data_IF_666612595428
#
_entry.id   IF_666612595428
#
_cell.length_a   1.000
_cell.length_b   1.000
_cell.length_c   1.000
_cell.angle_alpha   90.00
_cell.angle_beta   90.00
_cell.angle_gamma   90.00
#
_symmetry.space_group_name_H-M   'P 1'
#
loop_
_entity.id
_entity.type
_entity.pdbx_description
1 polymer ?
#
# COMPACT_ATOMS: atom_id res chain seq x y z
N UNK A 1 23.18 -63.74 32.90
CA UNK A 1 22.57 -63.11 31.81
C UNK A 1 21.01 -62.25 32.78
N UNK A 2 21.34 -61.10 32.50
CA UNK A 2 20.43 -59.88 32.89
C UNK A 2 20.22 -59.08 31.75
N UNK A 3 19.06 -59.06 31.55
CA UNK A 3 18.54 -58.00 30.79
C UNK A 3 18.20 -56.86 30.84
N UNK A 4 18.98 -55.34 30.39
CA UNK A 4 18.20 -54.06 30.97
C UNK A 4 17.32 -53.68 30.41
N UNK A 5 16.27 -53.73 30.24
CA UNK A 5 15.40 -52.83 29.63
C UNK A 5 15.58 -51.21 29.67
N UNK A 6 15.58 -50.32 28.48
CA UNK A 6 16.17 -48.91 28.81
C UNK A 6 14.35 -48.58 28.02
N UNK A 7 13.74 -47.90 29.44
CA UNK A 7 12.74 -46.92 28.61
C UNK A 7 13.22 -45.99 28.14
N UNK A 8 12.80 -45.76 26.93
CA UNK A 8 12.61 -44.36 26.09
C UNK A 8 11.30 -43.48 26.44
N UNK A 9 11.35 -42.59 27.21
CA UNK A 9 10.18 -41.26 27.51
C UNK A 9 10.55 -40.62 26.45
N UNK A 10 8.86 -40.49 25.71
CA UNK A 10 8.53 -39.72 24.22
C UNK A 10 8.45 -38.42 24.88
N UNK A 11 8.68 -37.07 24.87
CA UNK A 11 8.51 -35.64 25.22
C UNK A 11 7.45 -35.87 23.99
N UNK A 12 6.48 -35.55 24.56
CA UNK A 12 5.59 -34.80 23.62
C UNK A 12 5.41 -33.07 23.47
N UNK A 13 5.81 -32.55 22.61
CA UNK A 13 5.88 -31.30 22.46
C UNK A 13 4.42 -30.43 21.66
N UNK A 14 3.69 -30.09 22.64
CA UNK A 14 2.65 -29.39 22.49
C UNK A 14 2.68 -28.14 21.77
N UNK A 15 2.40 -27.96 20.22
CA UNK A 15 2.42 -27.01 19.60
C UNK A 15 0.97 -26.49 19.92
N UNK A 16 1.45 -25.30 20.37
CA UNK A 16 0.09 -24.04 20.68
C UNK A 16 0.06 -23.54 19.36
N UNK A 17 -1.66 -23.73 18.53
CA UNK A 17 -1.52 -23.51 17.47
C UNK A 17 -2.43 -22.15 17.78
N UNK A 18 -1.82 -20.85 17.46
CA UNK A 18 -2.36 -19.66 17.86
C UNK A 18 -3.38 -20.01 16.49
N UNK A 19 -4.98 -19.44 17.03
CA UNK A 19 -5.88 -19.33 16.39
C UNK A 19 -5.74 -17.63 15.43
N UNK A 20 -5.37 -17.38 14.56
CA UNK A 20 -5.73 -16.39 13.77
C UNK A 20 -7.33 -16.35 13.87
N UNK A 21 -8.09 -15.21 14.33
CA UNK A 21 -9.12 -15.07 14.54
C UNK A 21 -10.01 -15.03 13.30
N UNK A 22 -10.68 -15.71 12.67
CA UNK A 22 -11.10 -15.74 11.58
C UNK A 22 -12.59 -14.71 11.56
N UNK A 23 -12.61 -13.79 10.85
CA UNK A 23 -13.70 -12.78 10.71
C UNK A 23 -14.86 -13.32 10.72
N UNK A 24 -15.73 -14.07 11.53
CA UNK A 24 -16.39 -15.49 11.06
C UNK A 24 -17.69 -15.19 10.33
N UNK A 25 -18.05 -15.48 9.86
CA UNK A 25 -19.33 -16.23 9.05
C UNK A 25 -20.60 -16.53 10.68
N UNK A 26 -21.40 -15.64 10.64
CA UNK A 26 -22.53 -16.13 11.02
C UNK A 26 -23.59 -16.49 10.32
N UNK A 27 -23.76 -17.92 11.18
CA UNK A 27 -24.38 -18.96 10.29
C UNK A 27 -25.81 -19.22 10.81
N UNK A 28 -26.74 -18.84 9.86
CA UNK A 28 -28.30 -18.40 9.92
C UNK A 28 -28.74 -19.58 10.01
N UNK A 29 -29.75 -19.76 10.94
CA UNK A 29 -30.57 -21.17 10.30
C UNK A 29 -31.17 -21.33 8.80
N UNK A 30 -30.67 -22.92 8.22
CA UNK A 30 -30.09 -23.04 6.80
C UNK A 30 -29.22 -22.96 6.43
N UNK A 31 -29.68 -23.08 5.26
CA UNK A 31 -28.33 -23.02 3.82
C UNK A 31 -27.39 -21.88 3.95
N UNK A 32 -27.75 -20.31 4.49
CA UNK A 32 -27.49 -19.44 4.21
C UNK A 32 -26.71 -18.54 5.40
N UNK A 33 -25.76 -17.89 4.86
CA UNK A 33 -24.62 -17.66 5.94
C UNK A 33 -24.31 -16.12 6.04
N UNK A 34 -24.10 -15.24 7.02
CA UNK A 34 -23.95 -13.75 7.03
C UNK A 34 -22.77 -13.45 6.69
N UNK A 35 -22.35 -12.61 5.46
CA UNK A 35 -20.85 -12.60 4.89
C UNK A 35 -20.80 -11.48 5.90
N UNK A 36 -19.79 -11.28 6.81
CA UNK A 36 -18.96 -10.12 7.78
C UNK A 36 -18.26 -8.92 6.55
N UNK A 37 -18.48 -7.81 7.00
CA UNK A 37 -17.55 -7.00 6.14
C UNK A 37 -16.63 -7.54 5.85
N UNK A 38 -15.60 -6.72 4.32
CA UNK A 38 -14.99 -6.74 4.04
C UNK A 38 -13.99 -5.63 4.20
N UNK A 39 -14.69 -4.46 5.02
CA UNK A 39 -14.07 -3.49 5.41
C UNK A 39 -12.98 -3.74 6.61
N UNK A 40 -11.48 -3.79 6.32
CA UNK A 40 -10.67 -3.78 7.47
C UNK A 40 -10.57 -2.77 8.30
N UNK A 41 -10.64 -2.42 9.50
CA UNK A 41 -10.54 -1.85 10.46
C UNK A 41 -9.58 -1.37 10.95
N UNK A 42 -8.86 -0.11 11.43
CA UNK A 42 -6.89 0.36 11.88
C UNK A 42 -7.21 -0.39 13.19
N UNK A 43 -6.07 -0.85 13.32
CA UNK A 43 -5.67 -0.90 14.76
C UNK A 43 -6.66 -0.37 15.60
N UNK A 44 -6.64 -0.81 17.14
CA UNK A 44 -7.13 -0.23 18.22
C UNK A 44 -9.04 0.63 18.03
N UNK A 45 -9.27 0.88 16.75
CA UNK A 45 -10.77 0.87 16.46
C UNK A 45 -11.51 0.09 17.13
N UNK A 46 -12.89 0.67 17.11
CA UNK A 46 -13.77 0.07 17.05
C UNK A 46 -15.03 -0.26 16.30
N UNK A 47 -15.61 -1.15 16.09
CA UNK A 47 -16.83 -1.49 15.40
C UNK A 47 -17.91 -0.26 15.32
N UNK A 48 -18.05 0.02 14.18
CA UNK A 48 -19.23 1.25 14.53
C UNK A 48 -18.59 2.78 14.99
N UNK A 49 -17.52 3.05 15.33
CA UNK A 49 -16.55 4.12 15.71
C UNK A 49 -15.01 4.68 14.70
N UNK A 50 -15.29 4.03 13.46
CA UNK A 50 -14.50 4.52 12.21
C UNK A 50 -15.53 4.63 11.32
N UNK A 51 -15.00 5.90 10.30
CA UNK A 51 -15.57 6.46 8.77
C UNK A 51 -14.55 6.02 8.34
N UNK A 52 -14.62 5.23 6.79
CA UNK A 52 -13.68 5.78 5.93
C UNK A 52 -14.77 6.28 4.61
N UNK A 53 -14.03 7.75 4.18
CA UNK A 53 -14.65 8.12 2.79
C UNK A 53 -13.59 8.04 1.65
N UNK A 54 -14.48 7.55 0.46
CA UNK A 54 -13.51 7.74 -0.69
C UNK A 54 -13.88 8.29 -1.75
N UNK A 55 -13.23 9.40 -2.30
CA UNK A 55 -13.46 10.26 -3.24
C UNK A 55 -12.55 10.22 -5.02
N UNK A 56 -13.16 9.83 -5.63
CA UNK A 56 -12.53 10.41 -6.89
C UNK A 56 -11.73 11.60 -7.94
N UNK A 57 -11.08 12.28 -7.90
CA UNK A 57 -10.40 12.85 -8.62
C UNK A 57 -9.62 12.88 -10.20
N UNK A 58 -10.17 12.11 -11.00
CA UNK A 58 -9.52 11.80 -12.45
C UNK A 58 -8.67 10.69 -12.30
N UNK A 59 -7.53 10.63 -12.46
CA UNK A 59 -6.52 9.66 -11.96
C UNK A 59 -6.43 9.43 -10.47
N UNK A 60 -6.80 9.99 -9.33
CA UNK A 60 -6.54 9.80 -7.99
C UNK A 60 -7.72 9.37 -7.17
N UNK A 61 -7.06 8.66 -6.10
CA UNK A 61 -8.17 8.40 -5.24
C UNK A 61 -7.85 9.01 -3.91
N UNK A 62 -8.58 9.95 -3.23
CA UNK A 62 -8.43 10.25 -1.88
C UNK A 62 -9.34 9.24 -0.86
N UNK A 63 -8.54 8.44 0.32
CA UNK A 63 -8.87 7.88 1.23
C UNK A 63 -8.62 8.28 2.36
N UNK A 64 -9.86 8.84 3.09
CA UNK A 64 -9.80 9.38 4.37
C UNK A 64 -10.38 8.61 5.20
N UNK A 65 -9.50 7.98 6.33
CA UNK A 65 -10.12 7.52 7.49
C UNK A 65 -9.83 8.12 9.31
N UNK A 66 -11.41 7.84 9.24
CA UNK A 66 -11.45 9.06 10.48
C UNK A 66 -12.10 8.44 11.80
N UNK A 67 -11.26 8.19 13.08
CA UNK A 67 -11.87 8.00 14.01
C UNK A 67 -12.43 8.50 14.63
N UNK A 68 -14.10 7.95 14.98
CA UNK A 68 -15.42 8.48 15.24
C UNK A 68 -14.97 9.33 16.86
N UNK A 69 -14.73 8.46 17.68
CA UNK A 69 -13.67 8.84 18.83
C UNK A 69 -12.94 9.75 19.36
N UNK A 70 -11.71 9.67 19.00
CA UNK A 70 -11.02 10.45 19.03
C UNK A 70 -10.82 11.77 17.69
N UNK A 71 -11.38 11.89 16.63
CA UNK A 71 -11.29 12.32 15.91
C UNK A 71 -10.50 12.72 14.84
N UNK A 72 -9.74 11.51 15.10
CA UNK A 72 -8.07 11.70 14.37
C UNK A 72 -8.61 11.30 13.03
N UNK A 73 -8.69 12.00 12.16
CA UNK A 73 -8.33 11.62 10.72
C UNK A 73 -6.86 12.01 9.94
N UNK A 74 -7.01 10.30 9.03
CA UNK A 74 -5.82 10.31 8.23
C UNK A 74 -5.92 9.93 6.97
N UNK A 75 -5.46 10.83 6.13
CA UNK A 75 -5.83 10.78 4.49
C UNK A 75 -5.14 10.33 3.94
N UNK A 76 -5.22 9.44 3.19
CA UNK A 76 -4.21 9.18 1.58
C UNK A 76 -4.65 8.95 0.09
N UNK A 77 -4.06 9.94 -0.45
CA UNK A 77 -4.15 10.35 -1.93
C UNK A 77 -3.25 9.18 -2.51
N UNK A 78 -4.22 8.42 -3.85
CA UNK A 78 -3.50 7.06 -4.30
C UNK A 78 -3.83 7.16 -5.77
N UNK A 79 -2.50 6.86 -6.48
CA UNK A 79 -2.73 6.82 -8.15
C UNK A 79 -2.23 5.01 -8.20
N UNK A 80 -3.27 4.48 -8.88
CA UNK A 80 -2.61 2.60 -9.41
C UNK A 80 -2.62 2.99 -11.07
N UNK A 81 -1.59 1.96 -11.27
CA UNK A 81 -0.86 2.12 -12.89
C UNK A 81 -1.34 0.56 -12.41
N UNK A 82 -1.78 -0.28 -13.99
CA UNK A 82 -2.21 -1.60 -13.75
C UNK A 82 -1.53 -2.25 -15.66
N UNK A 83 -1.33 -3.40 -15.68
CA UNK A 83 -1.08 -3.95 -16.94
C UNK A 83 -2.22 -4.17 -17.56
N UNK A 84 -2.49 -5.16 -18.95
CA UNK A 84 -4.00 -4.86 -19.35
C UNK A 84 -4.91 -5.94 -19.00
N UNK A 85 -3.86 -6.91 -18.28
CA UNK A 85 -4.43 -7.81 -17.67
C UNK A 85 -5.06 -7.46 -15.91
N UNK A 86 -5.40 -6.14 -15.74
CA UNK A 86 -5.34 -5.37 -14.62
C UNK A 86 -4.13 -5.91 -13.18
N UNK A 87 -3.03 -6.00 -13.55
CA UNK A 87 -1.99 -6.33 -12.58
C UNK A 87 -1.36 -5.31 -12.48
N UNK A 88 -1.51 -4.83 -10.84
CA UNK A 88 -0.63 -3.71 -10.62
C UNK A 88 1.10 -3.72 -10.64
N UNK A 89 1.18 -2.62 -11.56
CA UNK A 89 2.84 -2.65 -11.72
C UNK A 89 3.21 -0.83 -11.34
N UNK A 90 2.64 0.19 -10.81
CA UNK A 90 3.32 1.01 -10.39
C UNK A 90 1.86 1.70 -9.29
N UNK A 91 1.68 1.67 -8.23
CA UNK A 91 1.18 2.65 -7.42
C UNK A 91 2.14 3.83 -6.24
N UNK A 92 1.86 4.43 -6.36
CA UNK A 92 1.93 5.88 -5.80
C UNK A 92 1.06 6.65 -4.65
N UNK A 93 1.59 6.61 -3.53
CA UNK A 93 0.61 7.57 -2.53
C UNK A 93 1.24 8.54 -1.62
N UNK A 94 0.55 9.91 -1.99
CA UNK A 94 1.13 11.04 -1.06
C UNK A 94 0.36 10.79 0.22
N UNK A 95 1.21 10.98 1.24
CA UNK A 95 0.86 11.18 2.49
C UNK A 95 1.73 12.19 3.68
N UNK A 96 1.30 12.11 4.48
CA UNK A 96 1.94 12.76 5.75
C UNK A 96 2.57 12.19 6.93
N UNK A 97 3.49 12.27 7.09
CA UNK A 97 4.47 12.37 8.42
C UNK A 97 3.67 12.34 9.75
N UNK A 98 3.88 11.84 10.50
CA UNK A 98 3.39 11.87 11.95
C UNK A 98 3.77 13.53 12.13
N UNK A 99 4.80 13.81 11.69
CA UNK A 99 4.83 15.54 12.24
C UNK A 99 4.74 16.52 10.61
N UNK A 100 3.68 15.56 10.01
CA UNK A 100 2.73 15.99 9.02
C UNK A 100 3.81 16.62 7.55
N UNK A 101 4.88 16.21 7.86
CA UNK A 101 5.76 16.57 6.24
C UNK A 101 5.32 15.43 5.29
N UNK A 102 4.97 16.15 4.28
CA UNK A 102 4.67 15.52 3.04
C UNK A 102 5.12 14.18 2.59
N UNK A 103 5.20 13.60 2.28
CA UNK A 103 5.57 12.38 1.24
C UNK A 103 4.92 11.68 0.14
N UNK A 104 5.90 10.91 -0.59
CA UNK A 104 5.30 10.21 -1.84
C UNK A 104 6.09 8.73 -1.65
N UNK A 105 5.06 7.96 -1.04
CA UNK A 105 5.36 6.37 -0.99
C UNK A 105 5.19 5.89 -2.45
N UNK A 106 5.67 5.23 -3.07
CA UNK A 106 6.04 4.32 -4.25
C UNK A 106 5.86 2.75 -3.84
N UNK A 107 5.23 2.13 -4.62
CA UNK A 107 5.41 0.59 -4.90
C UNK A 107 5.09 0.30 -5.91
N UNK A 108 6.32 -0.76 -6.06
CA UNK A 108 6.57 -1.74 -7.58
C UNK A 108 6.60 -2.91 -7.25
N UNK A 109 6.36 -3.80 -8.34
CA UNK A 109 6.17 -5.19 -7.91
C UNK A 109 7.78 -5.94 -7.47
N UNK A 110 7.52 -6.67 -6.34
CA UNK A 110 8.32 -7.92 -5.68
C UNK A 110 9.84 -7.99 -6.74
N UNK A 111 9.57 -8.71 -7.51
CA UNK A 111 10.47 -8.68 -8.67
C UNK A 111 11.42 -7.84 -9.23
N UNK A 112 11.19 -6.31 -8.70
CA UNK A 112 12.08 -5.35 -8.98
C UNK A 112 13.32 -5.49 -7.60
N UNK A 113 13.08 -5.97 -6.71
CA UNK A 113 14.25 -6.05 -5.94
C UNK A 113 14.77 -4.94 -4.60
N UNK A 114 15.31 -4.82 -3.88
CA UNK A 114 15.15 -3.92 -3.08
C UNK A 114 16.97 -3.43 -3.64
N UNK A 115 17.05 -2.21 -3.43
CA UNK A 115 17.88 -0.80 -3.93
C UNK A 115 18.23 -0.96 -5.19
N UNK A 116 17.07 -1.18 -5.55
CA UNK A 116 17.11 -0.85 -7.20
C UNK A 116 16.26 0.87 -7.57
N UNK A 117 16.42 1.26 -8.33
CA UNK A 117 16.10 2.19 -9.07
C UNK A 117 14.63 2.42 -9.45
N UNK A 118 14.03 3.51 -9.31
CA UNK A 118 12.59 4.13 -10.29
C UNK A 118 12.81 5.46 -10.60
N UNK A 119 12.94 5.77 -11.94
CA UNK A 119 13.20 6.90 -12.45
C UNK A 119 11.46 7.51 -12.74
N UNK A 120 11.74 8.66 -12.24
CA UNK A 120 10.26 9.69 -12.98
C UNK A 120 10.82 10.82 -13.40
N UNK A 121 10.26 11.05 -14.64
CA UNK A 121 10.65 12.03 -15.65
C UNK A 121 9.29 12.89 -15.51
N UNK A 122 9.34 14.27 -15.71
CA UNK A 122 8.15 14.77 -15.07
C UNK A 122 8.27 15.91 -16.49
N UNK A 123 7.23 16.22 -17.32
CA UNK A 123 7.19 17.01 -17.89
C UNK A 123 7.36 16.54 -19.69
N UNK A 124 8.16 18.06 -20.98
CA UNK A 124 8.51 17.46 -21.60
C UNK A 124 10.12 17.76 -21.41
N UNK A 125 10.11 18.34 -20.24
CA UNK A 125 12.09 18.45 -20.14
C UNK A 125 12.38 18.07 -18.88
N UNK A 126 13.20 17.40 -19.17
CA UNK A 126 13.81 15.97 -18.30
C UNK A 126 13.99 16.76 -16.48
N UNK A 127 13.10 17.11 -15.91
CA UNK A 127 13.40 17.18 -14.56
C UNK A 127 12.98 15.97 -13.96
N UNK A 128 13.97 15.10 -13.13
CA UNK A 128 14.55 13.69 -12.98
C UNK A 128 14.42 13.57 -11.70
N UNK A 129 13.61 12.63 -11.08
CA UNK A 129 13.60 12.45 -9.63
C UNK A 129 13.98 10.91 -9.84
N UNK A 130 15.17 10.73 -9.17
CA UNK A 130 15.68 8.86 -8.95
C UNK A 130 15.16 8.46 -7.32
N UNK A 131 14.54 7.76 -7.12
CA UNK A 131 13.73 6.92 -6.00
C UNK A 131 14.90 5.56 -5.48
N UNK A 132 15.10 5.00 -4.85
CA UNK A 132 15.28 3.93 -4.34
C UNK A 132 14.67 2.78 -3.65
N UNK A 133 14.42 2.06 -4.12
CA UNK A 133 13.70 0.68 -3.21
C UNK A 133 14.32 0.45 -1.44
N UNK A 134 13.43 0.90 -0.51
CA UNK A 134 14.05 0.91 0.32
C UNK A 134 13.73 -0.66 1.46
N UNK A 135 12.60 -1.03 0.98
CA UNK A 135 12.16 -2.19 1.75
C UNK A 135 11.42 -2.74 0.29
N UNK A 136 11.58 -4.17 0.85
CA UNK A 136 10.36 -5.31 0.21
C UNK A 136 10.08 -6.56 0.39
N UNK A 137 8.65 -6.71 0.51
CA UNK A 137 7.90 -8.10 0.71
C UNK A 137 7.14 -8.87 -0.12
N UNK A 138 7.34 -9.94 0.38
CA UNK A 138 6.71 -11.13 -1.22
C UNK A 138 5.58 -10.30 -2.44
N UNK A 139 4.90 -9.17 -2.15
CA UNK A 139 4.03 -8.56 -2.80
C UNK A 139 4.49 -7.24 -3.83
N UNK A 140 5.25 -6.50 -3.24
CA UNK A 140 6.04 -5.32 -3.42
C UNK A 140 6.97 -4.79 -3.19
N UNK A 141 7.68 -4.36 -3.54
CA UNK A 141 8.95 -3.07 -3.34
C UNK A 141 7.83 -1.55 -3.05
N UNK A 142 8.78 -1.14 -2.12
CA UNK A 142 8.60 0.50 -1.84
C UNK A 142 9.56 1.20 -1.91
N UNK A 143 9.69 2.36 -2.08
CA UNK A 143 10.43 3.34 -2.38
C UNK A 143 9.64 5.07 -1.70
N UNK A 144 10.48 6.01 -1.17
CA UNK A 144 9.89 6.92 -0.35
C UNK A 144 10.79 8.22 -0.58
N UNK A 145 9.80 8.95 -0.99
CA UNK A 145 10.78 10.50 -1.82
C UNK A 145 9.78 11.64 -0.82
N UNK A 146 10.66 12.48 -0.53
CA UNK A 146 10.24 14.10 0.08
C UNK A 146 9.26 14.88 -1.22
N UNK A 147 8.56 15.57 -0.83
CA UNK A 147 7.76 15.93 -2.14
C UNK A 147 8.34 17.42 -2.12
N UNK A 148 9.72 17.69 -2.75
CA UNK A 148 10.45 18.77 -2.92
C UNK A 148 9.78 20.06 -3.92
N UNK A 149 10.69 21.11 -4.00
CA UNK A 149 9.91 22.52 -5.19
C UNK A 149 9.88 22.06 -6.59
N UNK A 150 10.67 20.80 -6.70
CA UNK A 150 10.56 20.37 -8.27
C UNK A 150 9.18 19.73 -8.34
N UNK A 151 8.98 18.95 -7.79
CA UNK A 151 7.50 18.26 -7.51
C UNK A 151 6.37 18.76 -7.58
N UNK A 152 6.38 19.63 -6.73
CA UNK A 152 5.20 20.77 -5.68
C UNK A 152 4.69 22.04 -7.62
N UNK A 153 5.85 21.44 -8.44
CA UNK A 153 5.93 23.28 -9.41
C UNK A 153 4.98 22.14 -10.60
N UNK A 154 5.34 20.04 -10.55
CA UNK A 154 4.68 19.85 -11.52
C UNK A 154 3.50 19.60 -11.22
N UNK A 155 3.37 19.06 -9.97
CA UNK A 155 1.46 18.97 -9.39
C UNK A 155 0.95 19.88 -9.62
N UNK A 156 1.46 21.05 -9.57
CA UNK A 156 0.55 22.25 -9.67
C UNK A 156 0.12 22.55 -11.14
N UNK A 157 1.09 21.91 -12.14
CA UNK A 157 0.36 22.42 -13.58
C UNK A 157 0.12 21.24 -13.91
N UNK A 158 -0.27 19.98 -13.09
CA UNK A 158 -0.40 18.86 -13.73
C UNK A 158 -0.04 17.85 -15.03
N UNK A 159 1.21 17.95 -14.82
CA UNK A 159 2.30 17.49 -16.09
C UNK A 159 2.15 16.06 -15.71
N UNK A 160 2.40 15.84 -17.15
CA UNK A 160 2.88 13.99 -16.98
C UNK A 160 4.12 13.69 -16.63
N UNK A 161 3.70 12.60 -16.11
CA UNK A 161 5.43 11.56 -14.98
C UNK A 161 5.34 10.49 -15.98
N UNK A 162 6.63 10.45 -16.82
CA UNK A 162 6.65 8.90 -16.89
C UNK A 162 7.48 8.44 -16.08
N UNK A 163 6.97 7.04 -15.79
CA UNK A 163 7.75 6.16 -15.16
C UNK A 163 8.53 4.94 -15.23
N UNK A 164 9.52 5.19 -14.96
CA UNK A 164 10.66 3.92 -15.29
C UNK A 164 11.33 3.02 -14.41
N UNK A 165 11.82 1.64 -14.35
CA UNK A 165 12.30 1.01 -13.71
C UNK A 165 12.99 -0.11 -14.60
N UNK A 166 13.76 -1.21 -14.28
CA UNK A 166 14.15 -2.12 -15.38
C UNK A 166 14.21 -3.76 -14.22
N UNK A 167 13.44 -4.56 -14.81
CA UNK A 167 13.04 -5.85 -14.15
C UNK A 167 14.23 -6.67 -14.79
N UNK A 168 14.40 -7.96 -13.57
CA UNK A 168 15.66 -8.72 -14.45
C UNK A 168 15.20 -9.06 -15.40
N UNK A 169 13.88 -9.77 -15.49
CA UNK A 169 13.34 -10.93 -16.40
C UNK A 169 12.74 -10.06 -17.74
N UNK A 170 12.10 -9.12 -17.35
CA UNK A 170 11.41 -8.57 -18.36
C UNK A 170 11.86 -7.28 -19.25
N UNK A 171 13.16 -6.52 -18.38
CA UNK A 171 13.79 -5.39 -19.24
C UNK A 171 13.14 -4.15 -18.51
N UNK A 172 13.44 -3.08 -19.19
CA UNK A 172 12.96 -1.94 -18.66
C UNK A 172 11.09 -1.63 -19.42
N UNK A 173 10.57 -1.70 -18.11
CA UNK A 173 9.77 -1.14 -17.71
C UNK A 173 9.18 0.90 -17.84
N UNK A 174 8.30 0.86 -18.60
CA UNK A 174 8.40 2.40 -19.01
C UNK A 174 6.61 2.63 -19.18
N UNK A 175 6.09 3.65 -18.31
CA UNK A 175 4.36 3.98 -18.20
C UNK A 175 4.50 5.67 -18.21
N UNK A 176 2.84 6.03 -18.31
CA UNK A 176 2.92 7.21 -17.67
C UNK A 176 1.85 7.29 -16.50
N UNK A 177 2.34 8.18 -15.63
CA UNK A 177 1.54 8.10 -14.65
C UNK A 177 1.45 9.96 -14.35
N UNK A 178 0.25 10.47 -14.41
CA UNK A 178 -0.72 11.25 -14.67
C UNK A 178 -0.63 12.07 -13.45
N UNK A 179 -0.14 13.03 -13.23
CA UNK A 179 -0.29 14.56 -12.39
C UNK A 179 -1.90 14.80 -12.06
N UNK A 180 -2.48 15.01 -13.49
CA UNK A 180 -3.78 15.70 -13.66
C UNK A 180 -4.55 14.95 -12.57
N UNK A 181 -5.16 16.35 -11.80
CA UNK A 181 -6.35 15.77 -10.97
C UNK A 181 -5.58 16.02 -9.65
N UNK A 182 -4.39 15.46 -9.49
CA UNK A 182 -3.56 15.44 -8.08
C UNK A 182 -3.52 16.89 -7.13
N UNK A 183 -3.38 18.01 -7.54
CA UNK A 183 -3.36 19.15 -7.57
C UNK A 183 -4.63 19.51 -6.56
N UNK A 184 -6.14 19.13 -6.89
CA UNK A 184 -7.70 19.16 -6.93
C UNK A 184 -7.88 18.36 -5.57
N UNK A 185 -7.34 17.08 -5.58
CA UNK A 185 -7.05 16.09 -4.39
C UNK A 185 -6.73 16.75 -3.39
N UNK A 186 -4.86 17.21 -3.39
CA UNK A 186 -4.82 17.26 -2.12
C UNK A 186 -5.67 18.83 -1.74
N UNK A 187 -5.83 19.85 -2.36
CA UNK A 187 -6.93 20.90 -1.67
C UNK A 187 -7.99 20.66 -1.17
N UNK A 188 -8.44 18.82 -1.35
CA UNK A 188 -9.73 18.45 -0.71
C UNK A 188 -9.29 17.52 0.46
N UNK A 189 -7.75 17.44 1.05
CA UNK A 189 -7.51 16.70 1.98
C UNK A 189 -7.52 17.73 3.37
N UNK A 190 -7.99 19.29 3.30
CA UNK A 190 -8.22 20.24 4.70
C UNK A 190 -8.98 19.44 5.04
#
# INVERSE_FOLDING_TARGET
MRLAGLLFAALAVAATSGTASAVGWVQLPGEYTVKASEVAIPDGEELGQYRRVVQPFKNWTLICDESLTSKKRVCNLTQSIVDQRGAPVFNWSFVATAAGEPLVVMRVPAALGLGQQIGLALGDKPDRIVAQTDRCDAAFCTATIAIGPMLRRHIRAGTDCTVSYTLADAGEVSFQAPLDGLFTALSAMK
#
